data_IF_392459401365
#
_entry.id   IF_392459401365
#
_cell.length_a   1.000
_cell.length_b   1.000
_cell.length_c   1.000
_cell.angle_alpha   90.00
_cell.angle_beta   90.00
_cell.angle_gamma   90.00
#
_symmetry.space_group_name_H-M   'P 1'
#
loop_
_entity.id
_entity.type
_entity.pdbx_description
1 polymer ?
#
# COMPACT_ATOMS: atom_id res chain seq x y z
N UNK A 1 -42.96 29.70 55.70
CA UNK A 1 -43.39 30.74 55.90
C UNK A 1 -42.88 32.20 55.54
N UNK A 2 -43.07 33.30 54.89
CA UNK A 2 -42.70 34.54 54.80
C UNK A 2 -41.76 35.19 55.55
N UNK A 3 -41.64 36.74 54.36
CA UNK A 3 -42.08 37.33 53.69
C UNK A 3 -40.82 38.45 53.64
N UNK A 4 -40.73 38.65 52.23
CA UNK A 4 -40.18 39.92 51.58
C UNK A 4 -39.88 41.18 52.72
N UNK A 5 -39.13 42.12 52.58
CA UNK A 5 -39.24 43.49 51.77
C UNK A 5 -37.48 43.92 51.24
N UNK A 6 -37.49 44.61 50.28
CA UNK A 6 -36.38 45.24 49.39
C UNK A 6 -37.06 46.45 49.45
N UNK A 7 -35.74 47.59 49.49
CA UNK A 7 -35.76 48.79 49.46
C UNK A 7 -34.75 49.43 48.83
N UNK A 8 -34.29 49.58 47.49
CA UNK A 8 -33.45 50.32 46.59
C UNK A 8 -33.98 51.89 46.35
N UNK A 9 -33.93 52.95 45.73
CA UNK A 9 -31.96 53.16 45.17
C UNK A 9 -32.31 54.46 45.23
N UNK A 10 -31.21 54.77 44.46
CA UNK A 10 -30.41 56.56 43.49
C UNK A 10 -29.41 57.03 43.26
N UNK A 11 -28.64 56.42 42.75
CA UNK A 11 -28.27 56.44 41.02
C UNK A 11 -27.67 57.80 40.49
N UNK A 12 -26.54 57.95 40.10
CA UNK A 12 -26.26 59.11 39.44
C UNK A 12 -24.94 58.69 38.29
N UNK A 13 -25.70 58.34 37.22
CA UNK A 13 -24.82 57.75 36.04
C UNK A 13 -23.28 57.77 36.04
N UNK A 14 -22.98 56.41 35.28
CA UNK A 14 -23.00 56.26 33.64
C UNK A 14 -21.91 57.36 32.75
N UNK A 15 -21.14 56.61 32.11
CA UNK A 15 -20.68 55.72 31.36
C UNK A 15 -19.17 55.79 30.43
N UNK A 16 -18.15 54.44 30.56
CA UNK A 16 -17.48 54.50 29.36
C UNK A 16 -17.37 52.86 29.30
N UNK A 17 -17.38 51.92 28.32
CA UNK A 17 -16.57 50.87 28.48
C UNK A 17 -15.37 51.23 27.57
N UNK A 18 -14.46 49.91 28.17
CA UNK A 18 -13.10 49.92 27.22
C UNK A 18 -13.22 48.53 27.14
N UNK A 19 -14.12 48.73 25.67
CA UNK A 19 -14.24 46.36 24.72
C UNK A 19 -12.99 45.94 25.02
N UNK A 20 -12.88 44.69 25.90
CA UNK A 20 -11.65 43.80 25.92
C UNK A 20 -11.49 43.15 24.33
N UNK A 21 -10.38 43.44 23.84
CA UNK A 21 -10.50 42.97 22.19
C UNK A 21 -9.41 41.45 22.50
N UNK A 22 -10.18 40.60 23.38
CA UNK A 22 -9.36 39.29 23.57
C UNK A 22 -10.59 38.42 23.04
N UNK A 23 -11.65 38.48 22.26
CA UNK A 23 -12.69 37.48 21.74
C UNK A 23 -12.85 38.23 20.53
N UNK A 24 -11.99 37.54 19.60
CA UNK A 24 -12.30 37.17 18.04
C UNK A 24 -11.80 35.71 17.87
N UNK A 25 -12.74 35.21 17.43
CA UNK A 25 -12.12 34.04 17.28
C UNK A 25 -11.78 33.37 15.77
N UNK A 26 -10.60 33.44 15.73
CA UNK A 26 -9.59 32.81 15.21
C UNK A 26 -10.27 31.66 14.35
N UNK A 27 -10.53 31.65 12.72
CA UNK A 27 -11.28 30.85 11.95
C UNK A 27 -10.63 29.40 12.19
N UNK A 28 -11.57 28.43 12.69
CA UNK A 28 -11.02 26.97 13.17
C UNK A 28 -10.52 26.64 11.72
N UNK A 29 -9.43 26.26 11.63
CA UNK A 29 -8.33 25.50 10.41
C UNK A 29 -9.30 24.06 10.24
N UNK A 30 -10.03 24.46 9.00
CA UNK A 30 -9.86 22.45 8.53
C UNK A 30 -9.00 21.53 8.93
N UNK A 31 -9.57 21.05 9.34
CA UNK A 31 -8.73 19.20 9.39
C UNK A 31 -9.12 18.90 8.09
N UNK A 32 -9.35 19.05 6.85
CA UNK A 32 -9.48 18.71 5.54
C UNK A 32 -8.31 18.33 5.59
N UNK A 33 -7.70 17.39 4.96
CA UNK A 33 -6.68 16.18 4.50
C UNK A 33 -6.29 16.96 2.76
N UNK A 34 -5.44 17.10 2.04
CA UNK A 34 -5.92 16.89 0.90
C UNK A 34 -6.63 15.92 -0.19
N UNK A 35 -7.14 15.30 0.70
CA UNK A 35 -8.24 14.32 0.31
C UNK A 35 -9.56 14.68 0.25
N UNK A 36 -9.67 15.24 1.27
CA UNK A 36 -11.34 15.84 1.76
C UNK A 36 -11.79 16.69 1.22
N UNK A 37 -11.47 16.86 -0.21
CA UNK A 37 -12.07 18.06 -0.77
C UNK A 37 -12.86 17.67 -1.98
N UNK A 38 -14.37 18.36 -1.98
CA UNK A 38 -15.27 17.86 -3.17
C UNK A 38 -14.25 18.73 -4.97
N UNK A 39 -14.61 17.97 -5.74
CA UNK A 39 -14.55 18.03 -7.19
C UNK A 39 -15.98 18.90 -7.65
N UNK A 40 -16.15 20.18 -6.97
CA UNK A 40 -17.17 20.87 -7.65
C UNK A 40 -17.00 21.07 -9.19
N UNK A 41 -16.99 20.85 -10.05
CA UNK A 41 -17.51 21.15 -11.35
C UNK A 41 -18.08 22.98 -11.64
N UNK A 42 -17.77 23.83 -11.95
CA UNK A 42 -18.73 24.73 -11.96
C UNK A 42 -19.33 24.50 -13.71
N UNK A 43 -20.47 24.82 -13.02
CA UNK A 43 -21.32 23.90 -14.76
C UNK A 43 -21.07 25.92 -15.70
N UNK A 44 -21.26 25.08 -16.69
CA UNK A 44 -20.80 26.32 -17.82
C UNK A 44 -21.78 27.70 -17.44
N UNK A 45 -21.06 28.50 -17.27
CA UNK A 45 -21.54 29.98 -16.90
C UNK A 45 -21.89 30.49 -18.32
N UNK A 46 -23.21 30.65 -18.46
CA UNK A 46 -23.97 31.78 -19.49
C UNK A 46 -23.12 33.25 -19.26
N UNK A 47 -22.87 33.82 -20.32
CA UNK A 47 -22.18 35.03 -20.71
C UNK A 47 -23.21 36.29 -20.23
N UNK A 48 -22.23 36.70 -19.33
CA UNK A 48 -22.72 38.26 -19.59
C UNK A 48 -21.22 39.08 -18.97
N UNK A 49 -21.02 40.04 -19.89
CA UNK A 49 -19.74 40.94 -19.85
C UNK A 49 -19.68 41.85 -18.41
N UNK A 50 -19.07 41.61 -18.20
CA UNK A 50 -18.69 42.97 -16.60
C UNK A 50 -17.17 43.18 -16.44
N UNK A 51 -16.49 44.31 -16.64
CA UNK A 51 -14.98 43.97 -16.87
C UNK A 51 -15.05 44.95 -15.66
N UNK A 52 -13.95 44.26 -14.85
CA UNK A 52 -13.27 45.17 -13.41
C UNK A 52 -11.69 44.92 -13.25
N UNK A 53 -11.09 45.80 -12.50
CA UNK A 53 -9.93 46.18 -12.34
C UNK A 53 -9.11 45.38 -11.61
N UNK A 54 -7.86 44.80 -12.35
CA UNK A 54 -6.63 44.48 -11.47
C UNK A 54 -6.34 45.54 -10.66
N UNK A 55 -6.20 45.36 -8.97
CA UNK A 55 -5.60 46.14 -8.38
C UNK A 55 -4.49 45.10 -7.38
N UNK A 56 -3.05 45.20 -7.49
CA UNK A 56 -2.31 44.40 -7.22
C UNK A 56 -2.37 44.84 -5.33
N UNK A 57 -1.92 44.02 -4.54
CA UNK A 57 -1.42 43.97 -3.29
C UNK A 57 -0.37 42.50 -3.12
N UNK A 58 1.03 43.26 -2.84
CA UNK A 58 2.22 42.38 -2.38
C UNK A 58 2.27 42.11 -0.99
N UNK A 59 1.40 41.02 -0.41
CA UNK A 59 2.43 40.68 0.70
C UNK A 59 3.06 38.79 1.33
N UNK A 60 4.35 38.86 1.02
CA UNK A 60 5.26 37.88 1.68
C UNK A 60 5.23 38.07 3.34
N UNK A 61 4.92 36.79 3.70
CA UNK A 61 4.92 36.30 5.37
C UNK A 61 6.17 34.92 5.06
N UNK A 62 7.06 35.27 5.21
CA UNK A 62 8.23 34.34 5.57
C UNK A 62 7.71 33.89 7.21
N UNK A 63 7.54 32.74 7.28
CA UNK A 63 7.59 32.47 8.59
C UNK A 63 8.76 30.73 9.07
N UNK A 64 10.14 31.28 9.15
CA UNK A 64 11.01 29.78 9.74
C UNK A 64 10.58 29.70 11.02
N UNK A 65 10.35 28.24 11.13
CA UNK A 65 10.16 27.83 12.26
C UNK A 65 11.59 26.88 13.04
N UNK A 66 12.45 27.45 13.37
CA UNK A 66 13.73 26.60 13.89
C UNK A 66 13.14 25.29 14.76
N UNK A 67 13.69 24.03 14.75
CA UNK A 67 13.53 23.06 15.46
C UNK A 67 14.79 22.51 16.03
N UNK A 68 15.41 22.74 17.17
CA UNK A 68 16.56 21.64 17.65
C UNK A 68 16.43 20.31 18.30
N UNK A 69 17.30 19.20 17.34
CA UNK A 69 17.66 18.24 17.45
C UNK A 69 18.33 17.41 18.74
N UNK A 70 17.48 16.66 19.35
CA UNK A 70 18.51 16.21 20.18
C UNK A 70 19.12 14.92 19.98
N UNK A 71 20.56 14.26 20.50
CA UNK A 71 21.28 13.36 19.76
C UNK A 71 20.50 12.40 20.43
N UNK A 72 20.66 10.90 19.64
CA UNK A 72 21.82 9.76 19.72
C UNK A 72 21.51 9.13 18.43
N UNK A 73 22.89 8.76 17.91
CA UNK A 73 23.17 7.65 17.17
C UNK A 73 24.58 7.63 17.21
N UNK A 74 24.81 6.09 16.82
CA UNK A 74 26.62 5.85 16.61
C UNK A 74 26.98 5.60 14.71
N UNK A 75 28.31 5.72 15.13
CA UNK A 75 29.13 6.36 13.53
C UNK A 75 29.28 5.17 12.92
N UNK A 76 29.28 5.78 12.07
CA UNK A 76 29.25 4.67 10.20
C UNK A 76 28.44 4.58 9.40
N UNK A 77 28.10 5.83 8.31
CA UNK A 77 28.45 5.53 7.15
C UNK A 77 28.22 7.07 6.77
N UNK A 78 29.49 7.39 6.21
CA UNK A 78 30.00 8.48 5.24
C UNK A 78 28.65 9.31 4.48
N UNK A 79 28.17 10.23 4.45
CA UNK A 79 27.34 11.10 3.49
C UNK A 79 28.53 11.82 2.95
N UNK A 80 28.20 12.11 1.40
CA UNK A 80 28.91 13.38 0.95
C UNK A 80 28.38 14.41 1.63
N UNK A 81 29.55 15.22 2.18
CA UNK A 81 29.50 16.96 2.67
C UNK A 81 28.71 17.46 2.18
N UNK A 82 27.55 18.24 2.66
CA UNK A 82 26.81 19.38 1.70
C UNK A 82 27.71 20.39 1.71
N UNK A 83 28.67 20.70 0.40
CA UNK A 83 29.04 21.90 0.91
C UNK A 83 28.12 23.16 0.39
N UNK A 84 28.01 23.89 2.01
CA UNK A 84 27.61 25.34 1.57
C UNK A 84 28.61 26.10 1.17
N UNK A 85 28.15 26.54 -0.36
CA UNK A 85 28.93 27.96 -1.48
C UNK A 85 28.32 28.86 -1.56
N UNK A 86 28.10 29.81 -0.70
CA UNK A 86 27.87 31.46 -1.40
C UNK A 86 26.81 31.91 -2.78
N UNK A 87 25.85 32.57 -2.30
CA UNK A 87 24.70 33.18 -3.31
C UNK A 87 25.85 34.22 -4.00
N UNK A 88 26.07 33.57 -5.55
CA UNK A 88 26.12 35.09 -6.53
C UNK A 88 25.60 34.93 -7.27
N UNK A 89 24.85 36.04 -7.39
CA UNK A 89 23.70 37.03 -8.75
C UNK A 89 25.01 36.98 -9.99
N UNK A 90 24.58 35.95 -10.64
CA UNK A 90 25.17 36.63 -12.15
C UNK A 90 24.27 36.31 -12.89
N UNK A 91 23.71 36.78 -13.36
CA UNK A 91 22.81 37.01 -15.00
C UNK A 91 23.60 36.55 -16.29
N UNK A 92 22.61 35.16 -16.85
CA UNK A 92 23.17 35.21 -18.22
C UNK A 92 23.78 34.21 -18.67
N UNK A 93 24.25 32.90 -18.44
CA UNK A 93 24.45 31.64 -19.42
C UNK A 93 23.04 30.46 -18.85
N UNK A 94 22.16 29.78 -19.60
CA UNK A 94 21.99 28.46 -19.26
C UNK A 94 22.83 27.73 -19.15
N UNK A 95 23.63 27.42 -18.29
CA UNK A 95 24.68 26.58 -18.14
C UNK A 95 23.44 25.39 -17.82
N UNK A 96 24.16 24.32 -18.94
CA UNK A 96 23.39 22.77 -18.59
C UNK A 96 23.60 22.30 -17.32
N UNK A 97 22.24 21.90 -16.65
CA UNK A 97 22.05 21.83 -15.08
C UNK A 97 23.11 19.95 -15.64
N UNK A 98 24.30 20.13 -14.12
CA UNK A 98 25.34 19.20 -14.37
C UNK A 98 24.52 18.00 -13.96
N UNK A 99 25.09 16.76 -14.93
CA UNK A 99 24.53 16.04 -14.92
C UNK A 99 24.44 15.14 -13.60
N UNK A 100 23.31 14.14 -13.23
CA UNK A 100 23.30 14.06 -11.86
C UNK A 100 24.32 12.45 -12.05
N UNK A 101 24.67 11.98 -10.66
CA UNK A 101 25.48 10.89 -10.92
C UNK A 101 24.63 9.75 -10.14
N UNK A 102 24.55 8.99 -10.47
CA UNK A 102 23.92 7.76 -9.41
C UNK A 102 24.74 6.57 -9.49
N UNK A 103 26.11 6.72 -9.16
CA UNK A 103 26.87 5.85 -8.93
C UNK A 103 26.76 4.69 -7.58
N UNK A 104 25.98 5.27 -6.65
CA UNK A 104 25.53 4.79 -5.93
C UNK A 104 24.32 3.44 -5.68
N UNK A 105 24.20 4.01 -6.89
CA UNK A 105 23.14 2.66 -7.28
C UNK A 105 23.36 1.43 -8.13
N UNK A 106 24.79 1.88 -8.32
CA UNK A 106 24.93 0.73 -9.53
C UNK A 106 26.14 -0.25 -8.88
N UNK A 107 26.44 -0.06 -7.49
CA UNK A 107 27.30 -1.11 -6.58
C UNK A 107 26.84 -2.60 -6.40
N UNK A 108 27.90 -3.47 -6.78
CA UNK A 108 27.14 -4.92 -7.12
C UNK A 108 27.10 -5.05 -5.44
N UNK A 109 27.63 -5.12 -4.48
CA UNK A 109 27.29 -5.08 -3.10
C UNK A 109 25.92 -5.51 -2.62
N UNK A 110 25.00 -3.60 -3.53
CA UNK A 110 23.56 -3.71 -2.89
C UNK A 110 22.80 -4.65 -3.22
N UNK A 111 23.17 -5.80 -4.58
CA UNK A 111 22.52 -6.78 -5.61
C UNK A 111 22.18 -8.32 -4.44
N UNK A 112 21.70 -8.58 -3.56
CA UNK A 112 21.54 -9.82 -3.10
C UNK A 112 21.34 -11.01 -4.33
N UNK A 113 21.74 -12.29 -3.71
CA UNK A 113 21.43 -13.51 -5.03
C UNK A 113 20.63 -14.22 -3.74
N UNK A 114 20.01 -15.58 -4.57
CA UNK A 114 19.28 -16.16 -3.80
C UNK A 114 20.16 -17.34 -3.43
N UNK A 115 20.35 -17.95 -2.32
CA UNK A 115 20.84 -19.50 -2.21
C UNK A 115 21.14 -20.40 -3.81
N UNK A 116 22.15 -21.48 -3.82
CA UNK A 116 21.51 -22.56 -4.77
C UNK A 116 20.22 -23.03 -4.73
N UNK A 117 19.83 -23.92 -3.33
CA UNK A 117 19.43 -24.67 -2.66
C UNK A 117 17.47 -23.57 -3.41
N UNK A 118 17.53 -22.67 -3.22
CA UNK A 118 16.10 -21.91 -3.05
C UNK A 118 16.46 -21.83 -4.87
N UNK A 119 17.23 -21.67 -5.55
CA UNK A 119 17.20 -21.02 -7.16
C UNK A 119 16.88 -22.34 -7.38
N UNK A 120 17.12 -23.37 -7.22
CA UNK A 120 16.94 -24.86 -7.41
C UNK A 120 15.55 -25.12 -7.50
N UNK A 121 14.66 -24.71 -6.28
CA UNK A 121 13.89 -25.10 -5.89
C UNK A 121 12.65 -23.96 -6.97
N UNK A 122 13.08 -22.76 -7.34
CA UNK A 122 12.36 -22.14 -8.11
C UNK A 122 12.53 -22.25 -9.81
N UNK A 123 13.23 -23.30 -9.78
CA UNK A 123 13.47 -24.12 -11.13
C UNK A 123 12.35 -25.06 -11.33
N UNK A 124 11.53 -25.48 -10.28
CA UNK A 124 10.20 -26.14 -10.30
C UNK A 124 8.81 -25.13 -10.50
N UNK A 125 8.97 -24.30 -10.73
CA UNK A 125 7.75 -23.12 -10.95
C UNK A 125 8.38 -22.34 -12.36
N UNK A 126 8.54 -22.91 -13.43
CA UNK A 126 8.87 -21.88 -14.68
C UNK A 126 8.68 -20.30 -14.57
N UNK A 127 7.74 -20.03 -14.15
CA UNK A 127 7.23 -18.62 -14.12
C UNK A 127 8.29 -17.68 -13.10
N UNK A 128 8.53 -18.34 -11.74
CA UNK A 128 9.13 -18.14 -10.64
C UNK A 128 10.59 -17.84 -11.36
N UNK A 129 10.86 -18.89 -12.07
CA UNK A 129 12.18 -19.14 -12.34
C UNK A 129 12.92 -17.98 -14.10
N UNK A 130 11.82 -17.93 -14.64
CA UNK A 130 12.02 -16.80 -15.56
C UNK A 130 11.75 -15.52 -15.03
N UNK A 131 11.12 -14.89 -14.15
CA UNK A 131 10.99 -13.83 -13.35
C UNK A 131 12.17 -13.42 -12.29
N UNK A 132 12.89 -14.63 -11.70
CA UNK A 132 14.49 -14.56 -11.27
C UNK A 132 16.01 -14.10 -11.91
N UNK A 133 15.65 -14.86 -13.25
CA UNK A 133 16.86 -14.61 -14.23
C UNK A 133 16.34 -13.45 -15.04
N UNK A 134 15.54 -12.81 -14.94
CA UNK A 134 15.28 -11.01 -15.18
C UNK A 134 16.10 -10.46 -14.40
N UNK A 135 15.38 -10.65 -12.81
CA UNK A 135 16.19 -9.91 -11.75
C UNK A 135 17.41 -10.02 -11.96
N UNK A 136 18.18 -10.87 -11.93
CA UNK A 136 19.33 -11.50 -11.97
C UNK A 136 20.22 -10.66 -13.31
N UNK A 137 19.92 -10.77 -15.09
CA UNK A 137 20.09 -9.94 -15.61
C UNK A 137 19.71 -8.68 -15.28
N UNK A 138 19.02 -8.04 -14.89
CA UNK A 138 18.94 -6.61 -13.88
C UNK A 138 19.85 -6.04 -13.40
N UNK A 139 20.64 -6.75 -12.41
CA UNK A 139 21.92 -6.64 -11.70
C UNK A 139 22.80 -6.52 -12.30
N UNK A 140 23.36 -7.25 -13.10
CA UNK A 140 24.20 -7.58 -14.11
C UNK A 140 24.58 -6.13 -14.90
N UNK A 141 23.30 -5.87 -15.46
CA UNK A 141 22.63 -4.82 -16.32
C UNK A 141 23.27 -3.46 -15.78
N UNK A 142 22.64 -3.16 -15.04
CA UNK A 142 23.11 -2.07 -13.78
C UNK A 142 24.41 -2.00 -13.42
N UNK A 143 25.33 -2.90 -13.32
CA UNK A 143 26.95 -3.02 -12.88
C UNK A 143 27.19 -2.11 -14.07
N UNK A 144 26.79 -1.74 -15.66
CA UNK A 144 27.28 -1.78 -16.66
C UNK A 144 27.04 -0.70 -17.43
N UNK A 145 25.41 0.04 -16.29
CA UNK A 145 24.62 1.51 -16.91
C UNK A 145 25.92 2.26 -16.50
N UNK A 146 26.21 3.19 -17.64
CA UNK A 146 26.68 4.82 -16.90
C UNK A 146 25.77 5.34 -16.23
N UNK A 147 26.55 5.69 -14.99
CA UNK A 147 26.00 6.39 -13.49
C UNK A 147 25.27 7.65 -13.86
N UNK A 148 25.30 7.91 -14.83
CA UNK A 148 24.03 9.49 -15.38
C UNK A 148 23.07 9.16 -16.31
N UNK A 149 22.70 7.59 -16.57
CA UNK A 149 21.75 6.90 -17.17
C UNK A 149 20.52 7.16 -16.35
N UNK A 150 20.08 8.33 -16.05
CA UNK A 150 19.27 7.90 -14.45
C UNK A 150 17.54 7.41 -15.88
N UNK A 151 17.53 7.14 -17.19
CA UNK A 151 16.18 6.22 -17.72
C UNK A 151 16.55 4.81 -16.92
N UNK A 152 17.78 4.68 -17.95
CA UNK A 152 17.93 3.02 -17.52
C UNK A 152 17.69 2.37 -16.50
N UNK A 153 18.90 3.10 -15.69
CA UNK A 153 19.21 3.17 -14.06
C UNK A 153 17.65 2.41 -13.74
N UNK A 154 16.80 3.48 -13.39
CA UNK A 154 15.50 3.50 -13.29
C UNK A 154 14.86 2.37 -13.62
N UNK A 155 14.48 1.89 -14.78
CA UNK A 155 13.85 1.09 -15.01
C UNK A 155 14.36 -0.41 -15.08
N UNK A 156 15.61 -0.69 -14.85
CA UNK A 156 16.40 -1.78 -14.48
C UNK A 156 16.12 -2.30 -12.80
N UNK A 157 16.37 -1.23 -12.23
CA UNK A 157 15.53 -0.78 -11.09
C UNK A 157 13.94 -1.41 -10.80
N UNK A 158 13.56 -0.78 -11.08
CA UNK A 158 11.84 -0.94 -11.66
C UNK A 158 11.74 -2.76 -11.57
N UNK A 159 11.78 -3.27 -12.67
CA UNK A 159 11.96 -4.39 -13.39
C UNK A 159 13.01 -5.21 -12.41
N UNK A 160 13.52 -5.43 -11.80
CA UNK A 160 14.64 -5.85 -10.32
C UNK A 160 13.57 -6.25 -9.63
N UNK A 161 13.09 -4.97 -8.72
CA UNK A 161 12.39 -5.32 -7.71
C UNK A 161 10.39 -5.74 -7.90
N UNK A 162 10.27 -5.23 -9.08
CA UNK A 162 8.83 -5.80 -9.27
C UNK A 162 9.03 -7.32 -9.78
N UNK A 163 10.22 -8.03 -10.07
CA UNK A 163 10.50 -9.50 -10.41
C UNK A 163 10.56 -9.72 -8.80
N UNK A 164 11.05 -9.77 -7.71
CA UNK A 164 11.51 -9.94 -6.48
C UNK A 164 10.17 -9.78 -5.57
N UNK A 165 9.83 -8.88 -6.05
CA UNK A 165 8.11 -8.72 -5.63
C UNK A 165 6.65 -9.56 -5.78
N UNK A 166 7.33 -10.51 -7.05
CA UNK A 166 6.22 -11.16 -7.83
C UNK A 166 6.63 -12.71 -7.17
N UNK A 167 7.89 -13.25 -7.05
CA UNK A 167 8.13 -14.26 -6.94
C UNK A 167 7.36 -15.09 -5.43
N UNK A 168 8.26 -14.60 -4.58
CA UNK A 168 8.15 -14.97 -3.27
C UNK A 168 8.22 -13.97 -1.90
N UNK A 169 7.32 -14.58 -0.52
CA UNK A 169 8.39 -13.46 0.65
C UNK A 169 9.51 -13.49 0.71
N UNK A 170 10.26 -14.40 0.70
CA UNK A 170 11.59 -14.56 0.87
C UNK A 170 12.25 -13.35 -0.19
N UNK A 171 12.50 -13.45 -1.38
CA UNK A 171 12.70 -12.59 -2.22
C UNK A 171 11.98 -11.07 -2.46
N UNK A 172 10.71 -10.80 -1.69
CA UNK A 172 10.43 -9.48 -1.48
C UNK A 172 11.24 -8.86 -0.22
N UNK A 173 11.77 -9.79 0.71
CA UNK A 173 12.36 -9.12 1.66
C UNK A 173 13.87 -8.78 0.82
N UNK A 174 14.55 -9.82 0.64
CA UNK A 174 15.41 -9.17 -0.28
C UNK A 174 15.36 -7.66 -0.91
N UNK A 175 14.30 -7.50 -2.08
CA UNK A 175 13.85 -6.34 -2.49
C UNK A 175 13.73 -5.20 -1.32
N UNK A 176 13.35 -5.75 -0.34
CA UNK A 176 12.90 -4.51 0.76
C UNK A 176 14.23 -4.03 1.13
N UNK A 177 15.17 -4.90 1.15
CA UNK A 177 16.71 -4.32 1.62
C UNK A 177 17.37 -3.92 0.65
N UNK A 178 17.16 -3.88 -0.67
CA UNK A 178 18.19 -3.52 -1.63
C UNK A 178 17.40 -1.95 -2.06
N UNK A 179 16.38 -1.78 -2.17
CA UNK A 179 15.45 -0.39 -1.88
C UNK A 179 16.14 0.67 -1.47
N UNK A 180 16.35 -0.14 -0.10
CA UNK A 180 17.10 1.16 1.11
C UNK A 180 18.17 2.23 0.60
N UNK A 181 18.93 1.75 -1.12
CA UNK A 181 19.68 2.42 -0.90
C UNK A 181 19.10 3.84 -1.88
N UNK A 182 18.13 4.09 -2.04
CA UNK A 182 17.58 5.12 -2.88
C UNK A 182 16.70 6.14 -1.50
N UNK A 183 17.13 5.62 -0.30
CA UNK A 183 17.08 6.94 1.04
C UNK A 183 15.73 7.37 0.95
N UNK A 184 16.05 8.74 0.33
CA UNK A 184 15.02 9.40 0.78
C UNK A 184 14.66 10.41 -0.63
N UNK A 185 13.49 9.38 -1.26
CA UNK A 185 12.95 9.62 -2.88
C UNK A 185 12.22 11.03 -2.49
N UNK A 186 11.78 11.73 -1.81
CA UNK A 186 11.35 13.16 -1.62
C UNK A 186 12.28 14.03 -1.75
N UNK A 187 13.65 14.17 -1.75
CA UNK A 187 14.50 14.82 -2.05
C UNK A 187 14.81 15.48 -3.55
N UNK A 188 15.15 16.93 -3.79
CA UNK A 188 15.26 17.22 -4.55
C UNK A 188 16.37 16.98 -5.37
N UNK A 189 17.18 15.96 -4.83
CA UNK A 189 17.91 15.31 -5.77
C UNK A 189 17.48 14.39 -7.30
N UNK A 190 16.54 14.33 -6.69
CA UNK A 190 15.85 13.22 -7.72
C UNK A 190 14.69 14.14 -8.39
N UNK A 191 14.41 15.82 -7.91
CA UNK A 191 14.17 16.83 -9.15
C UNK A 191 15.10 17.46 -10.00
N UNK A 192 14.84 17.30 -11.13
CA UNK A 192 15.26 18.59 -12.12
C UNK A 192 14.95 19.39 -11.95
N UNK A 193 15.47 21.16 -12.68
CA UNK A 193 15.60 22.23 -12.61
C UNK A 193 14.17 22.61 -12.77
N UNK A 194 13.29 21.73 -13.88
CA UNK A 194 11.57 21.48 -13.82
C UNK A 194 10.68 21.20 -13.04
N UNK A 195 11.82 20.73 -11.84
CA UNK A 195 11.20 20.52 -11.02
C UNK A 195 9.95 19.05 -11.37
N UNK A 196 10.32 18.52 -12.08
CA UNK A 196 10.18 16.96 -12.56
C UNK A 196 10.84 15.60 -11.99
N UNK A 197 10.28 14.89 -11.97
CA UNK A 197 11.22 13.65 -11.27
C UNK A 197 11.56 12.47 -11.72
N UNK A 198 13.11 12.46 -11.84
CA UNK A 198 13.89 11.54 -12.51
C UNK A 198 13.33 10.10 -12.00
N UNK A 199 13.22 9.71 -11.00
CA UNK A 199 12.84 8.03 -10.92
C UNK A 199 11.29 7.91 -11.17
N UNK A 200 10.74 7.28 -12.10
CA UNK A 200 9.48 6.72 -12.79
C UNK A 200 8.41 6.81 -11.63
N UNK A 201 7.14 6.86 -11.57
CA UNK A 201 5.94 6.66 -11.19
C UNK A 201 5.70 5.33 -10.26
N UNK A 202 6.10 4.55 -10.97
CA UNK A 202 5.57 3.14 -10.64
C UNK A 202 6.95 2.60 -9.60
N UNK A 203 8.13 2.69 -10.25
CA UNK A 203 9.07 2.59 -9.16
C UNK A 203 9.16 3.09 -7.86
N UNK A 204 8.47 5.24 -7.61
CA UNK A 204 8.07 5.46 -6.13
C UNK A 204 7.38 5.04 -5.66
N UNK A 205 6.27 4.50 -6.37
CA UNK A 205 5.23 3.59 -6.06
C UNK A 205 5.33 2.30 -4.83
N UNK A 206 6.14 1.52 -5.92
CA UNK A 206 7.01 -0.23 -5.33
C UNK A 206 8.03 0.52 -4.37
N UNK A 207 8.97 1.87 -4.38
CA UNK A 207 9.76 2.01 -3.46
C UNK A 207 8.68 2.22 -1.80
N UNK A 208 7.99 3.14 -2.39
CA UNK A 208 7.41 3.42 -0.60
C UNK A 208 6.58 2.12 0.30
N UNK A 209 6.17 0.86 -0.51
CA UNK A 209 6.12 -0.58 -0.16
C UNK A 209 7.23 -0.94 0.68
N UNK A 210 8.46 -1.16 -0.37
CA UNK A 210 9.42 -1.93 -0.03
C UNK A 210 10.49 -1.26 0.84
N UNK A 211 9.78 0.02 1.27
CA UNK A 211 10.98 0.45 2.11
C UNK A 211 9.80 0.59 3.57
N UNK A 212 8.81 0.34 3.32
CA UNK A 212 7.94 0.44 4.79
C UNK A 212 8.18 -1.27 5.21
N UNK A 213 8.22 -2.14 3.98
CA UNK A 213 8.54 -3.54 4.66
C UNK A 213 10.34 -3.88 5.25
N UNK A 214 10.96 -2.88 4.69
CA UNK A 214 12.01 -3.09 5.19
C UNK A 214 12.80 -2.22 6.47
N UNK A 215 12.34 -1.39 6.80
CA UNK A 215 12.27 -0.47 7.88
C UNK A 215 11.32 -0.94 8.57
N UNK A 216 10.10 -1.77 8.46
CA UNK A 216 8.84 -2.34 8.95
C UNK A 216 8.50 -1.03 9.55
N UNK A 217 8.13 0.54 8.94
CA UNK A 217 7.57 1.16 9.13
C UNK A 217 6.41 1.84 8.55
N UNK A 218 5.19 1.80 8.39
CA UNK A 218 4.13 1.80 7.81
C UNK A 218 3.88 3.22 8.27
N UNK A 219 3.59 4.31 9.24
CA UNK A 219 3.39 5.51 9.31
C UNK A 219 4.27 6.22 8.43
N UNK A 220 5.49 5.90 8.36
CA UNK A 220 6.39 6.92 7.11
C UNK A 220 5.85 6.14 5.85
N UNK A 221 5.59 5.37 5.76
CA UNK A 221 4.74 4.71 4.20
C UNK A 221 3.57 5.62 3.91
N UNK A 222 2.58 5.55 5.00
CA UNK A 222 1.65 6.74 4.97
C UNK A 222 1.77 8.19 4.62
N UNK A 223 2.87 8.65 5.69
CA UNK A 223 3.51 9.97 4.76
C UNK A 223 3.92 10.40 3.45
N UNK A 224 4.44 9.22 2.95
CA UNK A 224 5.07 9.64 1.80
C UNK A 224 4.10 9.29 0.26
N UNK A 225 2.93 8.22 0.55
CA UNK A 225 1.63 7.77 -0.11
C UNK A 225 1.19 9.36 -0.23
N UNK A 226 0.60 10.28 0.92
CA UNK A 226 -0.05 11.34 0.93
C UNK A 226 0.94 12.56 0.05
N UNK A 227 1.95 12.41 0.20
CA UNK A 227 3.00 12.91 -0.78
C UNK A 227 2.45 12.81 -2.43
N UNK A 228 2.44 11.68 -3.12
CA UNK A 228 2.46 11.32 -3.83
C UNK A 228 1.01 11.47 -4.53
N UNK A 229 0.22 11.33 -3.55
CA UNK A 229 -1.68 11.66 -3.56
C UNK A 229 -1.39 13.15 -3.93
N UNK A 230 -0.46 13.98 -3.04
CA UNK A 230 -0.88 15.41 -3.32
C UNK A 230 0.10 15.96 -4.74
N UNK A 231 0.79 15.08 -5.37
CA UNK A 231 1.53 15.37 -6.61
C UNK A 231 0.23 15.06 -7.81
N UNK A 232 -0.02 14.00 -7.50
CA UNK A 232 -0.78 13.26 -8.25
C UNK A 232 -2.08 14.45 -8.35
N UNK A 233 -2.85 15.26 -7.69
CA UNK A 233 -3.54 15.85 -7.30
C UNK A 233 -3.37 17.07 -8.05
N UNK A 234 -1.97 17.57 -7.75
CA UNK A 234 -1.59 18.67 -8.34
C UNK A 234 -1.25 18.73 -10.15
N UNK A 235 -0.61 17.52 -10.32
CA UNK A 235 -0.93 17.43 -12.23
C UNK A 235 -2.05 17.60 -12.63
N UNK A 236 -3.00 16.33 -12.18
CA UNK A 236 -4.06 16.41 -12.91
C UNK A 236 -4.84 17.78 -12.89
N UNK A 237 -4.91 18.53 -11.71
CA UNK A 237 -5.22 19.67 -11.78
C UNK A 237 -4.15 20.77 -13.57
N UNK A 238 -3.64 20.77 -12.73
CA UNK A 238 -2.65 21.50 -14.33
C UNK A 238 -3.11 20.70 -15.40
N UNK A 239 -3.26 19.37 -15.58
CA UNK A 239 -3.29 18.61 -16.68
C UNK A 239 -5.38 18.93 -17.30
N UNK A 240 -5.95 19.31 -16.68
CA UNK A 240 -7.36 19.22 -16.62
C UNK A 240 -8.43 19.75 -18.17
N UNK A 241 -6.90 20.32 -18.74
CA UNK A 241 -7.38 20.24 -20.51
C UNK A 241 -6.79 19.21 -21.35
N UNK A 242 -6.09 18.11 -21.37
CA UNK A 242 -5.57 17.51 -21.34
C UNK A 242 -6.36 15.71 -21.15
N UNK A 243 -7.54 15.80 -21.66
CA UNK A 243 -8.09 14.54 -21.33
C UNK A 243 -7.46 12.72 -21.00
N UNK A 244 -6.17 12.97 -21.90
CA UNK A 244 -5.58 11.67 -21.66
C UNK A 244 -4.60 11.85 -20.01
N UNK A 245 -3.85 13.09 -19.95
CA UNK A 245 -2.64 12.85 -18.84
C UNK A 245 -3.48 13.50 -17.42
N UNK A 246 -5.05 14.00 -18.02
CA UNK A 246 -5.50 14.54 -17.18
C UNK A 246 -6.32 12.91 -16.26
N UNK A 247 -6.72 12.29 -17.07
CA UNK A 247 -7.32 10.57 -16.95
C UNK A 247 -6.07 9.66 -15.97
N UNK A 248 -4.76 9.80 -17.08
CA UNK A 248 -3.99 9.33 -16.03
C UNK A 248 -3.72 9.46 -14.64
N UNK A 249 -3.49 11.22 -14.56
CA UNK A 249 -3.06 11.47 -12.85
C UNK A 249 -4.49 11.15 -12.21
N UNK A 250 -5.24 11.25 -12.50
CA UNK A 250 -6.46 10.60 -11.56
C UNK A 250 -6.43 9.31 -11.43
N UNK A 251 -6.23 8.41 -11.98
CA UNK A 251 -6.05 6.77 -12.08
C UNK A 251 -5.02 6.67 -11.18
N UNK A 252 -3.94 7.49 -11.12
CA UNK A 252 -2.86 7.51 -10.29
C UNK A 252 -3.31 7.76 -8.93
N UNK A 253 -3.80 9.01 -8.70
CA UNK A 253 -4.51 8.95 -7.44
C UNK A 253 -5.37 8.12 -6.71
N UNK A 254 -6.45 7.68 -7.44
CA UNK A 254 -7.14 6.53 -7.10
C UNK A 254 -6.48 5.19 -6.68
N UNK A 255 -5.21 4.73 -7.34
CA UNK A 255 -3.98 3.40 -7.16
C UNK A 255 -3.47 4.04 -6.06
N UNK A 256 -3.02 5.67 -5.74
CA UNK A 256 -2.67 5.15 -4.19
C UNK A 256 -3.47 6.04 -3.05
N UNK A 257 -4.35 6.55 -3.01
CA UNK A 257 -5.91 6.28 -2.49
C UNK A 257 -6.26 4.53 -2.19
N UNK A 258 -6.31 3.34 -2.46
CA UNK A 258 -6.23 2.70 -2.06
C UNK A 258 -4.92 1.97 -1.74
N UNK A 259 -3.79 2.42 -2.07
CA UNK A 259 -2.36 2.30 -1.16
C UNK A 259 -2.45 2.76 0.24
N UNK A 260 -2.85 3.78 0.28
CA UNK A 260 -3.09 4.51 1.70
C UNK A 260 -4.23 3.97 2.17
N UNK A 261 -5.39 3.38 2.47
CA UNK A 261 -6.14 2.20 2.93
C UNK A 261 -5.24 1.38 3.11
N UNK A 262 -4.72 0.41 2.33
CA UNK A 262 -4.19 -0.82 2.42
C UNK A 262 -3.13 -0.38 3.37
N UNK A 263 -2.22 0.97 3.39
CA UNK A 263 -1.28 1.05 4.68
C UNK A 263 -1.96 1.63 6.19
N UNK A 264 -3.26 1.95 6.01
CA UNK A 264 -3.87 2.06 7.37
C UNK A 264 -4.35 0.59 8.13
N UNK A 265 -4.18 0.09 7.19
CA UNK A 265 -4.91 -1.55 8.01
C UNK A 265 -3.53 -2.19 8.50
N UNK A 266 -2.14 -2.11 8.07
CA UNK A 266 -1.16 -2.23 8.37
C UNK A 266 -0.71 -2.14 9.41
N UNK A 267 -0.75 -0.77 9.93
CA UNK A 267 -1.19 0.33 11.20
C UNK A 267 -2.13 -0.26 12.12
N UNK A 268 -2.96 -1.14 11.65
CA UNK A 268 -4.18 -1.59 12.64
C UNK A 268 -5.27 -0.19 12.61
N UNK A 269 -5.18 0.64 11.87
CA UNK A 269 -6.45 2.05 11.50
C UNK A 269 -7.12 1.13 10.62
N UNK A 270 -7.95 -0.01 11.06
CA UNK A 270 -9.61 -0.19 10.71
C UNK A 270 -10.31 0.93 10.36
N UNK A 271 -10.80 1.84 10.99
CA UNK A 271 -12.14 2.81 10.83
C UNK A 271 -11.07 3.95 10.14
N UNK A 272 -9.98 4.29 10.20
CA UNK A 272 -9.50 5.21 9.38
C UNK A 272 -9.50 4.43 7.76
N UNK A 273 -9.36 3.53 7.79
CA UNK A 273 -9.06 2.82 6.63
C UNK A 273 -10.33 2.64 6.11
N UNK A 274 -11.44 2.28 6.53
CA UNK A 274 -12.77 2.26 6.15
C UNK A 274 -13.19 3.44 5.79
N UNK A 275 -13.21 4.55 6.67
CA UNK A 275 -13.71 6.33 6.68
C UNK A 275 -13.20 6.30 4.73
N UNK A 276 -11.87 6.61 4.58
CA UNK A 276 -11.16 6.92 4.01
C UNK A 276 -11.92 6.13 2.03
N UNK A 277 -11.53 4.56 2.30
CA UNK A 277 -12.83 3.95 1.44
C UNK A 277 -13.78 4.67 0.89
N UNK A 278 -14.82 4.60 1.64
CA UNK A 278 -15.94 5.53 2.19
C UNK A 278 -15.79 6.27 0.76
N UNK A 279 -15.00 7.59 1.23
CA UNK A 279 -14.79 8.95 1.05
C UNK A 279 -13.93 8.66 -0.39
N UNK A 280 -13.33 7.81 -0.98
CA UNK A 280 -12.95 7.76 -2.39
C UNK A 280 -14.62 7.21 -3.14
N UNK A 281 -14.89 5.95 -2.51
CA UNK A 281 -15.95 5.70 -3.20
C UNK A 281 -17.42 6.65 -3.45
N UNK A 282 -17.35 7.31 -2.35
CA UNK A 282 -18.22 8.79 -2.49
C UNK A 282 -17.82 9.79 -3.78
N UNK A 283 -16.74 9.97 -4.05
CA UNK A 283 -15.80 10.76 -4.94
C UNK A 283 -15.70 9.90 -6.54
N UNK A 284 -16.05 8.89 -7.25
CA UNK A 284 -15.92 8.25 -8.07
C UNK A 284 -16.96 8.48 -8.89
N UNK A 285 -16.36 8.87 -10.28
CA UNK A 285 -17.12 9.10 -11.22
C UNK A 285 -16.78 7.84 -12.11
N UNK A 286 -17.48 7.87 -13.44
CA UNK A 286 -17.59 6.89 -14.06
C UNK A 286 -16.36 6.60 -14.74
N UNK A 287 -15.20 7.90 -14.95
CA UNK A 287 -13.96 7.53 -15.44
C UNK A 287 -13.10 6.27 -14.35
N UNK A 288 -13.11 6.01 -13.20
CA UNK A 288 -12.84 5.43 -12.20
C UNK A 288 -13.06 3.86 -12.39
N UNK A 289 -13.83 3.51 -13.24
CA UNK A 289 -14.37 2.09 -12.97
C UNK A 289 -13.44 1.16 -14.09
N UNK A 290 -12.22 1.57 -14.11
CA UNK A 290 -11.41 0.84 -14.58
C UNK A 290 -10.90 -0.77 -13.59
N UNK A 291 -10.89 -2.11 -14.30
CA UNK A 291 -10.96 -2.99 -13.80
C UNK A 291 -9.83 -3.47 -12.89
N UNK A 292 -9.14 -3.54 -13.06
CA UNK A 292 -8.19 -2.87 -12.29
C UNK A 292 -8.25 -2.62 -10.00
N UNK A 293 -9.25 -1.21 -10.12
CA UNK A 293 -9.33 -0.39 -9.04
C UNK A 293 -10.35 -1.84 -8.03
N UNK A 294 -11.74 -1.96 -8.55
CA UNK A 294 -12.58 -3.12 -8.36
C UNK A 294 -12.01 -3.95 -7.55
N UNK A 295 -11.26 -4.95 -8.40
CA UNK A 295 -10.61 -5.61 -7.54
C UNK A 295 -9.86 -5.88 -5.96
N UNK A 296 -9.05 -4.81 -5.98
CA UNK A 296 -8.12 -4.44 -5.33
C UNK A 296 -9.43 -4.16 -3.78
N UNK A 297 -10.18 -3.09 -4.25
CA UNK A 297 -11.29 -2.96 -3.33
C UNK A 297 -12.09 -3.99 -3.02
N UNK A 298 -12.55 -4.85 -3.73
CA UNK A 298 -13.24 -5.77 -2.64
C UNK A 298 -11.69 -6.81 -1.53
N UNK A 299 -10.54 -6.86 -2.44
CA UNK A 299 -10.07 -7.43 -1.54
C UNK A 299 -9.72 -6.58 -0.25
N UNK A 300 -9.56 -5.18 0.00
CA UNK A 300 -9.55 -4.41 0.97
C UNK A 300 -10.37 -4.45 1.90
N UNK A 301 -12.14 -4.34 1.56
CA UNK A 301 -13.18 -4.17 2.27
C UNK A 301 -13.29 -6.11 2.55
N UNK A 302 -12.93 -7.11 1.98
CA UNK A 302 -12.90 -8.15 2.79
C UNK A 302 -11.83 -8.00 4.11
N UNK A 303 -11.00 -7.13 3.71
CA UNK A 303 -9.71 -7.39 5.29
C UNK A 303 -10.44 -6.78 6.30
N UNK A 304 -11.38 -5.63 5.93
CA UNK A 304 -11.82 -4.84 6.94
C UNK A 304 -13.24 -5.53 7.50
N UNK A 305 -13.32 -6.61 7.33
CA UNK A 305 -14.76 -7.63 7.05
C UNK A 305 -16.08 -7.25 6.79
N UNK A 306 -15.94 -6.69 6.10
CA UNK A 306 -17.28 -5.77 5.34
C UNK A 306 -17.79 -6.57 3.80
N UNK A 307 -17.87 -7.85 4.00
CA UNK A 307 -17.59 -8.82 3.05
C UNK A 307 -19.43 -8.48 1.71
N UNK A 308 -20.17 -7.92 2.16
CA UNK A 308 -21.33 -7.11 1.10
C UNK A 308 -20.73 -6.36 0.59
N UNK A 309 -19.96 -5.83 1.28
CA UNK A 309 -19.24 -4.45 0.01
C UNK A 309 -18.33 -4.95 -0.86
N UNK A 310 -17.59 -5.78 -0.19
CA UNK A 310 -16.75 -6.75 -0.99
C UNK A 310 -16.86 -7.30 -2.26
N UNK A 311 -17.95 -8.16 -1.83
CA UNK A 311 -18.86 -8.59 -3.24
C UNK A 311 -19.52 -7.87 -3.75
N UNK A 312 -20.13 -6.63 -3.76
CA UNK A 312 -20.90 -5.96 -4.45
C UNK A 312 -19.39 -4.58 -5.74
N UNK A 313 -18.42 -4.68 -4.62
CA UNK A 313 -17.52 -3.99 -5.88
C UNK A 313 -16.66 -5.25 -6.27
N UNK A 314 -16.86 -6.68 -6.12
CA UNK A 314 -16.03 -7.77 -7.34
C UNK A 314 -16.68 -7.56 -8.45
N UNK A 315 -17.97 -7.94 -8.08
CA UNK A 315 -19.52 -7.95 -9.07
C UNK A 315 -19.33 -6.89 -10.32
N UNK A 316 -19.37 -5.41 -9.37
CA UNK A 316 -19.37 -4.72 -10.48
C UNK A 316 -17.90 -4.81 -11.29
N UNK A 317 -16.92 -5.73 -11.10
CA UNK A 317 -16.04 -5.72 -11.63
C UNK A 317 -15.99 -6.55 -13.13
N UNK A 318 -17.10 -5.98 -13.66
CA UNK A 318 -17.69 -7.38 -15.22
C UNK A 318 -16.93 -8.61 -14.69
N UNK A 319 -16.91 -9.50 -13.80
CA UNK A 319 -16.89 -10.65 -13.98
C UNK A 319 -18.41 -11.05 -14.15
N UNK A 320 -18.34 -11.97 -14.97
CA UNK A 320 -19.36 -12.51 -15.83
C UNK A 320 -19.93 -12.95 -14.93
N UNK A 321 -21.53 -12.92 -14.86
CA UNK A 321 -22.32 -13.29 -13.89
C UNK A 321 -21.96 -15.03 -14.77
N UNK A 322 -21.43 -15.82 -13.48
CA UNK A 322 -20.92 -17.36 -13.84
C UNK A 322 -19.35 -17.44 -13.17
N UNK A 323 -19.08 -16.66 -13.12
CA UNK A 323 -17.83 -17.10 -12.38
C UNK A 323 -17.57 -17.46 -10.84
N UNK A 324 -17.27 -18.34 -10.58
CA UNK A 324 -16.58 -19.22 -9.38
C UNK A 324 -16.76 -18.05 -7.61
N UNK A 325 -16.83 -16.75 -8.02
CA UNK A 325 -16.00 -16.07 -7.37
C UNK A 325 -17.50 -15.55 -6.17
N UNK A 326 -18.97 -15.40 -6.20
CA UNK A 326 -19.69 -15.29 -5.67
C UNK A 326 -19.62 -16.82 -4.41
N UNK A 327 -19.12 -18.14 -5.39
CA UNK A 327 -19.29 -18.60 -3.85
C UNK A 327 -18.13 -18.59 -3.53
N UNK A 328 -16.50 -18.38 -3.57
CA UNK A 328 -15.88 -18.05 -3.04
C UNK A 328 -15.56 -16.95 -2.05
N UNK A 329 -16.50 -15.91 -2.32
CA UNK A 329 -16.58 -14.80 -1.20
C UNK A 329 -17.49 -15.06 -0.36
N UNK A 330 -19.04 -15.71 -0.88
CA UNK A 330 -19.99 -16.53 0.35
C UNK A 330 -19.03 -17.29 0.95
N UNK A 331 -18.09 -18.56 0.90
CA UNK A 331 -17.33 -19.68 1.19
C UNK A 331 -16.33 -19.01 2.67
N UNK A 332 -15.89 -17.74 1.94
CA UNK A 332 -14.77 -16.84 2.79
C UNK A 332 -16.21 -15.78 3.80
N UNK A 333 -16.98 -15.94 3.85
CA UNK A 333 -18.20 -15.32 4.19
C UNK A 333 -18.37 -16.09 5.47
N UNK A 334 -19.11 -17.18 4.80
CA UNK A 334 -19.44 -18.17 6.05
C UNK A 334 -18.26 -18.57 6.97
N UNK A 335 -17.04 -18.81 6.47
CA UNK A 335 -15.91 -18.62 7.41
C UNK A 335 -15.80 -18.01 8.30
N UNK A 336 -15.81 -16.78 8.09
CA UNK A 336 -15.41 -15.76 8.68
C UNK A 336 -16.75 -15.46 9.82
N UNK A 337 -18.25 -15.58 9.72
CA UNK A 337 -18.73 -16.16 10.62
C UNK A 337 -19.30 -16.82 11.16
N UNK A 338 -18.24 -17.99 11.68
CA UNK A 338 -18.06 -19.18 12.04
C UNK A 338 -19.40 -19.83 11.63
N UNK A 339 -19.82 -20.05 10.43
CA UNK A 339 -20.47 -21.22 9.66
C UNK A 339 -19.45 -21.81 8.81
N UNK A 340 -19.01 -22.53 9.89
CA UNK A 340 -18.29 -23.74 8.91
C UNK A 340 -18.46 -24.85 8.22
N UNK A 341 -19.83 -25.09 9.09
CA UNK A 341 -20.88 -26.28 7.98
C UNK A 341 -21.42 -25.49 6.51
N UNK A 342 -22.11 -24.78 6.42
CA UNK A 342 -22.25 -23.57 5.36
C UNK A 342 -21.47 -23.68 4.30
N UNK A 343 -19.79 -23.03 5.43
CA UNK A 343 -18.50 -23.10 4.43
C UNK A 343 -18.08 -24.09 3.53
N UNK A 344 -18.61 -25.61 4.68
CA UNK A 344 -17.82 -26.68 3.73
C UNK A 344 -18.57 -27.16 2.79
N UNK A 345 -19.90 -27.08 2.57
CA UNK A 345 -21.38 -27.19 1.34
C UNK A 345 -20.64 -26.34 0.40
N UNK A 346 -20.67 -25.24 0.71
CA UNK A 346 -20.29 -24.32 -0.81
C UNK A 346 -18.87 -24.61 -1.28
N UNK A 347 -17.99 -24.67 -0.62
CA UNK A 347 -16.32 -25.18 -1.35
C UNK A 347 -16.79 -26.56 -1.71
N UNK A 348 -17.20 -27.43 -1.04
CA UNK A 348 -17.15 -29.32 -1.75
C UNK A 348 -17.81 -28.65 -3.04
N UNK A 349 -19.05 -27.78 -3.10
CA UNK A 349 -19.84 -27.42 -4.43
C UNK A 349 -18.28 -26.76 -5.32
N UNK A 350 -17.72 -26.42 -5.15
CA UNK A 350 -16.87 -25.99 -6.37
C UNK A 350 -15.75 -26.50 -6.30
N UNK A 351 -15.35 -27.34 -5.29
CA UNK A 351 -14.01 -28.51 -5.38
C UNK A 351 -14.59 -29.50 -6.92
N UNK A 352 -15.73 -29.44 -6.44
CA UNK A 352 -16.89 -30.70 -7.81
C UNK A 352 -16.65 -29.98 -8.93
N UNK A 353 -17.00 -28.89 -9.00
CA UNK A 353 -17.35 -28.41 -10.24
C UNK A 353 -15.65 -28.42 -10.97
N UNK A 354 -14.74 -27.94 -10.66
CA UNK A 354 -13.48 -27.82 -11.39
C UNK A 354 -13.20 -29.52 -11.62
N UNK A 355 -13.09 -29.50 -12.96
CA UNK A 355 -12.17 -30.54 -13.40
C UNK A 355 -10.60 -30.77 -13.56
N UNK A 356 -9.97 -31.76 -13.23
CA UNK A 356 -8.48 -32.20 -13.02
C UNK A 356 -7.95 -31.16 -11.95
N UNK A 357 -6.17 -30.94 -11.87
CA UNK A 357 -6.00 -29.70 -10.88
C UNK A 357 -5.50 -29.16 -11.23
N UNK A 358 -6.21 -28.03 -10.39
CA UNK A 358 -6.00 -26.64 -11.00
C UNK A 358 -5.42 -25.91 -9.58
N UNK A 359 -4.76 -24.69 -9.43
CA UNK A 359 -4.36 -23.86 -8.56
C UNK A 359 -5.64 -23.38 -7.54
N UNK A 360 -7.12 -23.18 -8.00
CA UNK A 360 -8.41 -22.80 -7.77
C UNK A 360 -9.12 -23.98 -7.09
N UNK A 361 -8.86 -25.08 -7.86
CA UNK A 361 -8.97 -26.58 -6.83
C UNK A 361 -8.67 -27.02 -5.86
N UNK A 362 -6.93 -26.80 -5.90
CA UNK A 362 -6.03 -26.75 -4.61
C UNK A 362 -6.44 -25.55 -3.21
N UNK A 363 -7.03 -24.35 -3.26
CA UNK A 363 -7.35 -23.45 -3.13
C UNK A 363 -8.79 -23.91 -2.20
N UNK A 364 -9.67 -24.19 -2.84
CA UNK A 364 -10.80 -24.40 -2.71
C UNK A 364 -10.93 -26.22 -2.06
N UNK A 365 -9.81 -26.81 -2.61
CA UNK A 365 -9.44 -27.77 -1.28
C UNK A 365 -9.17 -27.59 0.02
N UNK A 366 -8.55 -26.90 0.44
CA UNK A 366 -7.34 -26.45 1.41
C UNK A 366 -9.03 -25.71 2.27
N UNK A 367 -9.55 -24.23 1.94
CA UNK A 367 -10.47 -24.03 2.98
C UNK A 367 -11.72 -25.07 2.74
N UNK A 368 -11.84 -25.59 2.29
CA UNK A 368 -13.03 -26.82 2.65
C UNK A 368 -12.53 -28.06 4.10
N UNK A 369 -10.91 -28.48 3.62
CA UNK A 369 -11.06 -28.97 5.03
C UNK A 369 -10.13 -28.14 5.70
N UNK A 370 -10.32 -27.09 6.14
CA UNK A 370 -9.96 -26.01 7.08
C UNK A 370 -11.45 -25.60 7.81
N UNK A 371 -12.76 -26.04 7.30
CA UNK A 371 -14.10 -26.06 7.67
C UNK A 371 -14.26 -26.93 8.18
N UNK A 372 -14.24 -28.48 7.49
CA UNK A 372 -14.15 -29.55 8.16
C UNK A 372 -13.00 -29.67 9.37
N UNK A 373 -11.97 -28.84 9.67
CA UNK A 373 -11.55 -29.14 10.59
C UNK A 373 -11.85 -28.14 11.71
N UNK A 374 -12.28 -27.03 11.70
CA UNK A 374 -13.07 -26.40 12.48
C UNK A 374 -14.25 -27.14 13.00
N UNK A 375 -15.06 -28.01 12.29
CA UNK A 375 -16.08 -28.90 12.66
C UNK A 375 -15.66 -30.05 13.37
N UNK A 376 -14.45 -30.47 13.31
CA UNK A 376 -13.92 -31.87 13.68
C UNK A 376 -14.47 -33.10 13.28
N UNK A 377 -14.41 -32.99 11.67
CA UNK A 377 -15.05 -33.79 11.02
C UNK A 377 -13.72 -34.47 10.20
N UNK A 378 -12.62 -34.08 10.07
CA UNK A 378 -11.49 -34.49 9.56
C UNK A 378 -11.20 -35.95 8.90
N UNK A 379 -11.50 -36.72 9.63
CA UNK A 379 -12.34 -37.64 8.22
C UNK A 379 -13.19 -37.95 7.34
N UNK A 380 -13.97 -36.69 6.87
CA UNK A 380 -14.48 -36.38 6.11
C UNK A 380 -13.55 -35.38 4.71
N UNK A 381 -12.82 -35.12 5.19
CA UNK A 381 -12.32 -33.92 4.58
C UNK A 381 -11.19 -35.73 3.33
N UNK A 382 -10.85 -36.24 4.22
CA UNK A 382 -10.30 -37.59 3.36
C UNK A 382 -10.79 -38.49 2.78
N UNK A 383 -12.30 -38.30 3.02
CA UNK A 383 -13.10 -39.20 1.89
C UNK A 383 -13.63 -38.60 1.03
N UNK A 384 -14.44 -37.22 1.09
CA UNK A 384 -14.84 -36.45 0.24
C UNK A 384 -13.77 -36.45 -0.54
N UNK A 385 -12.84 -35.47 -0.58
CA UNK A 385 -11.82 -35.48 -1.54
C UNK A 385 -10.66 -36.59 -1.07
N UNK A 386 -10.38 -36.96 -2.85
CA UNK A 386 -9.20 -37.54 -2.96
C UNK A 386 -8.20 -36.63 -2.39
N UNK A 387 -7.67 -35.88 -0.77
CA UNK A 387 -7.23 -35.37 -0.63
C UNK A 387 -5.70 -35.30 -0.48
N UNK A 388 -5.20 -35.92 -2.03
CA UNK A 388 -3.80 -36.24 -1.80
C UNK A 388 -2.98 -35.23 -2.16
N UNK A 389 -2.91 -33.86 -1.59
CA UNK A 389 -2.26 -33.00 -2.05
C UNK A 389 -0.72 -33.52 -2.36
N UNK A 390 -0.62 -34.62 -3.08
CA UNK A 390 0.69 -35.13 -3.71
C UNK A 390 1.31 -34.52 -4.93
N UNK A 391 0.42 -33.54 -5.75
CA UNK A 391 0.66 -33.10 -6.84
C UNK A 391 2.16 -31.77 -7.05
N UNK A 392 2.90 -31.73 -7.79
CA UNK A 392 3.82 -30.91 -7.91
C UNK A 392 3.39 -29.45 -7.96
N UNK A 393 2.00 -29.78 -8.34
CA UNK A 393 1.13 -27.91 -8.12
C UNK A 393 0.97 -27.53 -6.40
N UNK A 394 0.77 -28.60 -5.55
CA UNK A 394 0.76 -28.57 -4.07
C UNK A 394 2.51 -27.87 -4.03
N UNK A 395 3.20 -28.75 -4.42
CA UNK A 395 4.64 -27.94 -3.86
C UNK A 395 4.39 -26.49 -4.26
N UNK A 396 4.11 -26.36 -6.06
CA UNK A 396 4.50 -25.11 -6.42
C UNK A 396 3.25 -23.81 -5.65
N UNK A 397 2.14 -24.23 -5.74
CA UNK A 397 1.33 -23.77 -4.16
C UNK A 397 1.86 -23.18 -2.99
N UNK A 398 2.26 -24.20 -2.13
CA UNK A 398 3.37 -24.31 -1.20
C UNK A 398 4.76 -23.19 -1.15
N UNK A 399 5.18 -23.66 -2.46
CA UNK A 399 5.62 -22.14 -2.38
C UNK A 399 6.15 -20.80 -2.91
N UNK A 400 4.69 -20.54 -3.32
CA UNK A 400 3.94 -19.41 -4.17
C UNK A 400 3.35 -18.90 -2.88
N UNK A 401 2.29 -19.49 -1.58
CA UNK A 401 2.20 -18.90 -0.51
C UNK A 401 1.95 -19.34 0.60
N UNK A 402 2.89 -18.73 1.77
CA UNK A 402 3.35 -19.02 2.93
C UNK A 402 2.09 -19.18 3.71
N UNK A 403 0.63 -18.90 3.94
CA UNK A 403 -0.44 -19.36 4.99
C UNK A 403 -0.78 -20.84 3.99
N UNK A 404 -1.22 -20.65 2.81
CA UNK A 404 -1.41 -22.16 2.22
C UNK A 404 -0.36 -23.20 2.70
N UNK A 405 0.86 -23.20 2.55
CA UNK A 405 1.78 -24.15 2.97
C UNK A 405 1.21 -24.27 4.07
N UNK A 406 1.53 -23.35 5.02
CA UNK A 406 0.90 -23.76 6.25
C UNK A 406 -0.29 -24.96 6.65
N UNK A 407 -1.35 -23.99 5.92
CA UNK A 407 -2.30 -25.15 6.27
C UNK A 407 -2.08 -26.03 5.56
N UNK A 408 -1.80 -26.53 4.48
CA UNK A 408 -1.86 -27.77 3.99
C UNK A 408 -0.35 -28.85 4.72
N UNK A 409 0.22 -28.31 4.97
CA UNK A 409 1.92 -29.14 6.07
C UNK A 409 1.29 -29.39 7.08
N UNK A 410 0.21 -28.48 7.79
CA UNK A 410 -0.52 -28.70 9.07
C UNK A 410 -1.79 -29.63 8.96
N UNK A 411 -2.86 -29.60 8.01
CA UNK A 411 -3.61 -30.67 7.55
C UNK A 411 -2.67 -31.89 7.60
N UNK A 412 -1.61 -32.23 6.75
CA UNK A 412 -1.35 -33.89 6.44
C UNK A 412 -0.32 -34.29 7.51
N UNK A 413 -0.35 -33.06 8.78
CA UNK A 413 0.55 -33.75 9.97
C UNK A 413 -1.03 -34.18 10.53
N UNK A 414 -2.11 -33.41 10.57
CA UNK A 414 -2.92 -34.02 11.48
C UNK A 414 -3.81 -35.04 10.54
N UNK A 415 -3.79 -35.07 9.53
CA UNK A 415 -4.51 -36.31 8.70
C UNK A 415 -3.24 -37.53 8.23
N UNK A 416 -2.33 -37.82 9.08
CA UNK A 416 -1.60 -38.89 9.33
C UNK A 416 -1.23 -39.62 7.42
N UNK A 417 -0.71 -38.78 7.03
CA UNK A 417 -0.25 -39.19 5.81
C UNK A 417 1.10 -39.18 5.95
N UNK A 418 1.89 -39.82 5.83
CA UNK A 418 3.75 -40.01 5.35
C UNK A 418 4.25 -38.62 4.37
N UNK A 419 4.19 -37.62 4.70
CA UNK A 419 4.97 -36.09 3.98
C UNK A 419 5.99 -35.75 4.78
N UNK A 420 6.95 -36.65 5.06
CA UNK A 420 8.73 -36.59 5.57
C UNK A 420 9.37 -35.63 4.64
N UNK A 421 9.70 -36.12 3.26
CA UNK A 421 10.57 -35.10 2.68
C UNK A 421 10.12 -33.60 2.25
N UNK A 422 8.42 -33.17 2.16
CA UNK A 422 8.21 -31.77 2.32
C UNK A 422 8.39 -30.82 3.54
N UNK A 423 7.99 -31.79 4.72
CA UNK A 423 8.16 -30.96 5.93
C UNK A 423 9.50 -30.79 6.37
N UNK A 424 10.32 -31.92 5.53
CA UNK A 424 11.95 -31.79 6.36
C UNK A 424 12.38 -30.24 4.82
N UNK A 425 12.05 -30.00 3.93
CA UNK A 425 12.16 -28.95 3.16
C UNK A 425 11.76 -27.78 3.43
N UNK A 426 10.25 -27.81 3.99
CA UNK A 426 9.77 -26.46 4.69
C UNK A 426 10.00 -26.30 5.81
N UNK A 427 10.09 -26.86 6.44
CA UNK A 427 9.95 -27.08 8.26
C UNK A 427 11.34 -25.28 9.04
N UNK A 428 12.18 -24.59 7.96
CA UNK A 428 12.65 -23.55 8.27
C UNK A 428 11.40 -22.17 7.68
N UNK A 429 10.69 -22.61 6.74
CA UNK A 429 9.88 -21.31 6.67
C UNK A 429 8.60 -21.58 7.40
N UNK A 430 8.35 -22.51 8.11
CA UNK A 430 6.95 -22.97 8.75
C UNK A 430 7.47 -22.43 10.41
N UNK A 431 9.01 -22.58 11.39
CA UNK A 431 9.59 -22.61 12.18
C UNK A 431 9.45 -20.64 12.14
N UNK A 432 10.09 -19.91 10.73
CA UNK A 432 10.01 -18.40 10.72
C UNK A 432 8.32 -18.07 10.50
N UNK A 433 7.56 -18.40 10.06
CA UNK A 433 6.43 -18.04 10.40
C UNK A 433 5.55 -18.10 11.29
N UNK A 434 5.75 -19.45 12.06
CA UNK A 434 5.50 -19.28 13.87
C UNK A 434 6.13 -18.16 14.42
N UNK A 435 7.49 -18.43 14.30
CA UNK A 435 7.72 -16.79 15.00
C UNK A 435 6.92 -15.27 14.34
N UNK A 436 6.73 -15.10 13.16
CA UNK A 436 6.27 -13.94 12.70
C UNK A 436 5.12 -13.92 13.22
N UNK A 437 4.08 -15.10 13.42
CA UNK A 437 2.61 -15.12 13.80
C UNK A 437 2.73 -14.32 15.51
N UNK A 438 3.36 -15.74 16.53
CA UNK A 438 3.50 -14.93 17.05
C UNK A 438 3.76 -13.74 17.56
N UNK A 439 5.04 -13.65 16.68
CA UNK A 439 5.65 -11.83 17.27
C UNK A 439 3.88 -10.98 16.59
N UNK A 440 3.35 -11.25 15.37
CA UNK A 440 1.64 -10.54 15.47
C UNK A 440 0.81 -10.57 16.55
N UNK A 441 0.73 -12.12 16.80
CA UNK A 441 -0.11 -12.28 18.21
C UNK A 441 0.35 -11.37 19.48
N UNK A 442 1.84 -11.47 20.05
CA UNK A 442 1.87 -10.54 21.08
C UNK A 442 1.64 -8.96 20.87
N UNK A 443 2.11 -8.81 19.90
CA UNK A 443 1.82 -7.25 19.39
C UNK A 443 0.77 -6.84 19.48
N UNK A 444 -0.54 -7.96 19.14
CA UNK A 444 -2.04 -7.52 19.38
C UNK A 444 -2.33 -7.67 20.41
N UNK A 445 -2.12 -8.18 21.27
CA UNK A 445 -2.31 -8.47 22.63
C UNK A 445 -1.65 -7.17 23.46
N UNK A 446 -0.51 -6.82 23.20
CA UNK A 446 -0.20 -5.58 23.85
C UNK A 446 -1.13 -4.69 23.48
N UNK A 447 -1.40 -4.15 22.20
CA UNK A 447 -2.09 -3.41 22.17
C UNK A 447 -3.67 -3.91 22.63
N UNK A 448 -4.34 -4.18 22.69
CA UNK A 448 -5.55 -4.82 23.47
C UNK A 448 -5.20 -4.49 24.87
N UNK A 449 -4.30 -4.22 25.82
CA UNK A 449 -3.89 -4.13 27.25
C UNK A 449 -3.65 -2.34 27.18
N UNK A 450 -3.41 -1.93 26.16
CA UNK A 450 -3.27 -1.02 25.88
C UNK A 450 -4.43 0.05 25.91
#
# INVERSE_FOLDING_TARGET
MSSQREGTPVRGHAKKNSTDMRAQGAPRRMTAGPLDLDFELPLPASSSTEEKQVQDSSASISTAMSGNTFVTAPERVSSPASAAGSVHTISGVAAAEPLRDYAYLLDSLIFRHLPNVERNQLSLVPLAAHLHNIASQCATNLSNVMATDSFHIFNLWYIRLICHSLISAQTTAMASQEIKVFGDLTSNFYRNSTFSHAVPWDLRVLAIRLQALGFNDWRRCLEHFYMLAKEARSEAIKNRNSPALFRMWRGRLLDVGLRVAAALLEISDVDGAERHLRSIMEDKDDLDNAMGSRLREAVLYMQLGQLDTAKNCYLANGAAEGEDVDQVIEGLRLMATDDFEGAAVVWKKLVDKESGESERRTTYLVNMAVSLLYLRRLPEAQSNSNFRLQSTMDRQLAYSYKSLTFNIVTLHNLLDTHYEPMVLDIKPQLEFLNEEMTGILRKREQAAQS
#
